data_IF_507853974789
#
_entry.id   IF_507853974789
#
_cell.length_a   1.000
_cell.length_b   1.000
_cell.length_c   1.000
_cell.angle_alpha   90.00
_cell.angle_beta   90.00
_cell.angle_gamma   90.00
#
_symmetry.space_group_name_H-M   'P 1'
#
loop_
_entity.id
_entity.type
_entity.pdbx_description
1 polymer ?
#
# COMPACT_ATOMS: atom_id res chain seq x y z
N UNK A 1 -20.97 -2.99 -10.00
CA UNK A 1 -19.60 -3.08 -10.53
C UNK A 1 -18.85 -2.40 -9.85
N UNK A 2 -17.35 -2.60 -9.43
CA UNK A 2 -16.44 -2.60 -8.77
C UNK A 2 -16.33 -1.09 -8.64
N UNK A 3 -16.02 -0.17 -7.52
CA UNK A 3 -15.81 1.14 -7.78
C UNK A 3 -14.89 1.77 -8.06
N UNK A 4 -13.60 0.38 -8.06
CA UNK A 4 -11.91 0.84 -8.51
C UNK A 4 -11.41 0.16 -9.42
N UNK A 5 -11.27 0.87 -10.60
CA UNK A 5 -10.93 -0.50 -12.21
C UNK A 5 -9.81 -1.98 -11.18
N UNK A 6 -9.48 -2.79 -11.38
CA UNK A 6 -9.02 -3.58 -10.52
C UNK A 6 -8.46 -4.30 -11.77
N UNK A 7 -7.00 -4.65 -11.70
CA UNK A 7 -6.27 -5.22 -12.45
C UNK A 7 -5.48 -6.55 -11.44
N UNK A 8 -6.06 -7.61 -11.66
CA UNK A 8 -5.13 -9.23 -11.16
C UNK A 8 -4.27 -9.32 -12.09
N UNK A 9 -3.25 -9.27 -11.50
CA UNK A 9 -1.59 -9.98 -11.78
C UNK A 9 -1.48 -11.14 -10.76
N UNK A 10 -0.37 -12.40 -11.99
CA UNK A 10 -0.04 -13.37 -11.57
C UNK A 10 1.62 -13.47 -11.15
N UNK A 11 2.40 -13.05 -10.63
CA UNK A 11 4.03 -13.35 -10.52
C UNK A 11 4.25 -14.85 -10.68
N UNK A 12 5.18 -15.13 -11.07
CA UNK A 12 5.71 -16.65 -11.11
C UNK A 12 7.40 -16.60 -10.67
N UNK A 13 8.00 -15.78 -10.12
CA UNK A 13 9.38 -15.30 -9.87
C UNK A 13 9.46 -14.74 -8.42
N UNK A 14 8.34 -14.33 -7.52
CA UNK A 14 8.57 -14.08 -6.44
C UNK A 14 9.76 -14.70 -5.71
N UNK A 15 9.61 -16.13 -5.88
CA UNK A 15 10.29 -17.01 -4.74
C UNK A 15 11.90 -17.25 -5.35
N UNK A 16 11.99 -16.20 -6.34
CA UNK A 16 13.72 -16.27 -6.79
C UNK A 16 14.17 -14.73 -6.84
N UNK A 17 13.13 -13.97 -6.01
CA UNK A 17 13.29 -12.39 -5.56
C UNK A 17 12.87 -11.49 -6.59
N UNK A 18 12.19 -11.81 -8.07
CA UNK A 18 12.13 -10.68 -9.00
C UNK A 18 10.53 -10.63 -8.63
N UNK A 19 9.48 -11.18 -8.40
CA UNK A 19 8.22 -10.94 -7.95
C UNK A 19 7.28 -10.40 -8.76
N UNK A 20 6.92 -9.60 -8.51
CA UNK A 20 6.42 -8.17 -9.19
C UNK A 20 7.43 -6.72 -9.73
N UNK A 21 8.49 -7.13 -9.76
CA UNK A 21 9.35 -5.87 -10.13
C UNK A 21 9.35 -5.23 -11.64
N UNK A 22 9.13 -5.88 -12.85
CA UNK A 22 8.71 -6.33 -13.94
C UNK A 22 6.98 -6.09 -14.43
N UNK A 23 6.77 -6.43 -13.47
CA UNK A 23 5.17 -7.18 -14.01
C UNK A 23 3.98 -5.94 -13.35
N UNK A 24 4.65 -5.13 -13.61
CA UNK A 24 3.20 -4.10 -13.62
C UNK A 24 3.27 -3.11 -14.77
N UNK A 25 2.47 -3.20 -15.81
CA UNK A 25 2.77 -2.53 -16.97
C UNK A 25 1.99 -1.02 -16.94
N UNK A 26 0.78 -1.52 -15.90
CA UNK A 26 -0.15 -0.30 -15.56
C UNK A 26 0.13 1.31 -14.69
N UNK A 27 -0.31 2.03 -15.21
CA UNK A 27 -0.02 3.31 -13.82
C UNK A 27 -1.69 2.82 -13.14
N UNK A 28 -1.31 2.15 -11.72
CA UNK A 28 -1.69 2.05 -10.57
C UNK A 28 -1.48 3.17 -9.38
N UNK A 29 -2.46 3.40 -8.63
CA UNK A 29 -2.34 4.22 -7.04
C UNK A 29 -2.31 3.25 -6.40
N UNK A 30 -2.45 1.93 -6.69
CA UNK A 30 -2.70 1.09 -5.15
C UNK A 30 -2.23 -0.34 -6.05
N UNK A 31 -1.35 -1.02 -4.90
CA UNK A 31 -0.90 -2.38 -5.12
C UNK A 31 -1.14 -3.32 -3.95
N UNK A 32 -2.22 -4.13 -3.87
CA UNK A 32 -2.37 -5.07 -2.88
C UNK A 32 -1.74 -6.49 -2.96
N UNK A 33 -0.96 -6.89 -2.27
CA UNK A 33 0.17 -8.07 -2.90
C UNK A 33 -0.95 -9.05 -1.86
N UNK A 34 -1.02 -9.99 -2.46
CA UNK A 34 -1.93 -11.82 -1.43
C UNK A 34 -1.04 -12.33 -1.67
N UNK A 35 -1.09 -12.68 -0.47
CA UNK A 35 0.45 -14.15 -0.29
C UNK A 35 0.38 -15.03 1.01
N UNK A 36 0.63 -15.58 1.80
CA UNK A 36 0.92 -16.49 2.45
C UNK A 36 1.03 -15.55 4.00
N UNK A 37 0.52 -16.51 4.89
CA UNK A 37 0.68 -16.03 6.53
C UNK A 37 1.59 -17.03 7.11
N UNK A 38 2.63 -16.74 7.37
CA UNK A 38 3.15 -18.01 8.10
C UNK A 38 2.50 -17.81 9.44
N UNK A 39 1.64 -19.23 9.95
CA UNK A 39 1.55 -19.18 11.18
C UNK A 39 2.32 -20.50 12.41
N UNK A 40 3.10 -19.44 12.71
CA UNK A 40 4.41 -19.84 13.51
C UNK A 40 4.40 -19.17 15.34
N UNK A 41 4.87 -19.73 16.53
CA UNK A 41 5.55 -19.00 17.48
C UNK A 41 5.79 -17.48 17.13
N UNK A 42 5.38 -16.81 17.23
CA UNK A 42 5.90 -15.17 17.39
C UNK A 42 5.10 -13.99 16.05
N UNK A 43 4.22 -14.75 15.06
CA UNK A 43 2.98 -14.13 14.38
C UNK A 43 1.70 -14.23 15.01
N UNK A 44 1.23 -13.32 14.68
CA UNK A 44 0.06 -12.93 15.19
C UNK A 44 -0.91 -13.70 14.26
N UNK A 45 -0.98 -13.85 12.77
CA UNK A 45 -1.07 -14.76 11.89
C UNK A 45 -2.26 -15.64 12.39
N UNK A 46 -3.39 -16.10 11.95
CA UNK A 46 -4.07 -17.74 11.96
C UNK A 46 -4.98 -18.13 11.33
N UNK A 47 -4.66 -19.60 10.80
CA UNK A 47 -5.21 -20.62 9.87
C UNK A 47 -6.54 -20.04 9.36
N UNK A 48 -7.71 -19.58 10.61
CA UNK A 48 -9.00 -18.88 11.15
C UNK A 48 -9.38 -17.57 10.59
N UNK A 49 -8.49 -16.18 10.00
CA UNK A 49 -8.35 -14.94 9.81
C UNK A 49 -7.18 -14.50 8.78
N UNK A 50 -7.74 -13.58 8.01
CA UNK A 50 -6.91 -12.47 6.93
C UNK A 50 -5.98 -11.68 7.90
N UNK A 51 -4.84 -11.98 7.47
CA UNK A 51 -3.74 -11.00 7.92
C UNK A 51 -3.54 -9.94 7.08
N UNK A 52 -3.82 -8.26 7.79
CA UNK A 52 -2.97 -7.39 7.18
C UNK A 52 -1.55 -7.38 7.82
N UNK A 53 -0.70 -7.56 7.07
CA UNK A 53 0.91 -7.01 7.78
C UNK A 53 1.13 -5.28 7.14
N UNK A 54 1.74 -5.19 8.35
CA UNK A 54 1.78 -3.81 8.51
C UNK A 54 3.54 -3.89 8.07
N UNK A 55 4.07 -4.49 7.86
CA UNK A 55 5.49 -4.59 7.77
C UNK A 55 6.23 -5.63 6.90
N UNK A 56 6.84 -5.52 6.12
CA UNK A 56 7.92 -6.55 5.52
C UNK A 56 9.55 -6.32 5.65
N UNK A 57 10.44 -7.18 5.12
CA UNK A 57 11.52 -6.86 5.07
C UNK A 57 12.29 -5.74 4.59
N UNK A 58 11.40 -5.42 3.83
CA UNK A 58 11.31 -4.02 3.06
C UNK A 58 10.79 -2.67 3.84
N UNK A 59 10.21 -3.18 4.86
CA UNK A 59 9.58 -1.89 5.85
C UNK A 59 7.98 -1.77 5.56
N UNK A 60 7.46 -0.68 6.71
CA UNK A 60 6.61 -0.62 7.02
C UNK A 60 5.18 -0.35 5.05
N UNK A 61 4.28 -1.25 5.37
CA UNK A 61 3.45 -0.27 4.36
C UNK A 61 2.90 0.40 4.01
N UNK A 62 2.13 1.37 3.45
CA UNK A 62 1.57 2.51 3.19
C UNK A 62 0.24 2.45 4.28
N UNK A 63 0.50 3.33 5.43
CA UNK A 63 -0.02 3.75 6.42
C UNK A 63 -1.67 3.86 6.04
N UNK A 64 -2.10 4.52 4.81
CA UNK A 64 -3.59 4.76 4.60
C UNK A 64 -3.82 3.60 3.93
N UNK A 65 -3.34 2.82 3.17
CA UNK A 65 -4.03 1.99 2.65
C UNK A 65 -4.57 0.28 3.55
N UNK A 66 -2.68 0.43 4.37
CA UNK A 66 -3.32 -0.59 5.88
C UNK A 66 -4.24 -0.53 6.34
N UNK A 67 -4.62 1.04 6.80
CA UNK A 67 -5.99 1.41 7.59
C UNK A 67 -7.34 0.94 7.02
N UNK A 68 -7.25 1.93 5.66
CA UNK A 68 -8.39 1.27 4.73
C UNK A 68 -8.59 -0.03 5.16
N UNK A 69 -7.78 -1.02 4.32
CA UNK A 69 -8.27 -2.18 4.61
C UNK A 69 -8.70 -3.08 5.77
N UNK A 70 -7.78 -2.47 7.14
CA UNK A 70 -8.07 -2.80 8.64
C UNK A 70 -10.51 -2.27 9.00
N UNK A 71 -10.33 -0.89 8.44
CA UNK A 71 -11.61 -0.32 8.59
C UNK A 71 -12.74 -0.89 7.82
N UNK A 72 -12.09 -1.13 6.39
CA UNK A 72 -13.00 -2.49 5.79
C UNK A 72 -13.39 -3.70 6.49
N UNK A 73 -11.97 -4.12 6.89
CA UNK A 73 -12.72 -5.52 7.36
C UNK A 73 -13.26 -5.35 9.00
N UNK A 74 -13.69 -4.55 9.63
CA UNK A 74 -13.98 -3.75 10.38
C UNK A 74 -15.82 -3.85 10.40
N UNK A 75 -16.23 -3.23 9.13
CA UNK A 75 -17.00 -2.76 8.82
C UNK A 75 -18.11 -3.62 8.50
N UNK A 76 -17.25 -5.09 7.68
CA UNK A 76 -17.98 -5.91 7.21
C UNK A 76 -17.58 -7.58 8.01
N UNK A 77 -17.66 -6.74 8.71
CA UNK A 77 -17.13 -8.13 9.88
C UNK A 77 -16.43 -9.32 9.90
N UNK A 78 -15.46 -8.93 8.99
CA UNK A 78 -14.51 -10.04 8.40
C UNK A 78 -12.89 -10.16 9.96
N UNK A 79 -13.54 -11.34 9.82
CA UNK A 79 -12.52 -12.11 10.95
C UNK A 79 -10.65 -11.61 10.09
N UNK A 80 -10.00 -10.48 11.02
CA UNK A 80 -8.28 -9.59 10.26
C UNK A 80 -7.92 -9.88 12.05
N UNK A 81 -6.20 -9.92 11.22
CA UNK A 81 -5.09 -10.17 12.05
C UNK A 81 -4.06 -8.65 11.89
N UNK A 82 -3.66 -8.34 12.74
CA UNK A 82 -2.56 -7.64 12.18
C UNK A 82 -1.08 -8.17 12.43
N UNK A 83 -0.45 -7.96 11.73
CA UNK A 83 1.20 -9.00 11.65
C UNK A 83 2.35 -8.28 11.15
N UNK A 84 3.60 -8.63 11.52
CA UNK A 84 4.73 -7.94 10.86
C UNK A 84 5.40 -8.99 10.54
N UNK A 85 6.04 -9.46 9.84
CA UNK A 85 6.62 -10.38 9.09
C UNK A 85 8.64 -10.00 8.31
N UNK A 86 8.61 -9.38 9.71
CA UNK A 86 10.49 -9.36 9.85
C UNK A 86 11.65 -9.74 8.42
N UNK A 87 11.46 -11.50 8.30
CA UNK A 87 12.21 -11.94 7.20
C UNK A 87 11.49 -12.21 5.99
N UNK A 88 10.22 -11.17 5.86
CA UNK A 88 9.03 -12.24 4.58
C UNK A 88 10.17 -10.71 3.08
N UNK A 89 10.06 -11.38 2.05
CA UNK A 89 10.29 -10.10 1.08
C UNK A 89 8.88 -10.41 0.16
N UNK A 90 8.53 -9.81 -0.38
CA UNK A 90 6.90 -9.48 -0.74
C UNK A 90 7.30 -9.00 -2.48
N UNK A 91 5.76 -9.37 -3.33
CA UNK A 91 5.95 -8.78 -4.12
C UNK A 91 5.45 -7.28 -4.24
N UNK A 92 5.12 -6.59 -3.48
CA UNK A 92 5.05 -5.31 -2.92
C UNK A 92 6.23 -4.41 -2.62
N UNK A 93 7.17 -5.03 -1.90
CA UNK A 93 8.22 -4.96 -1.78
C UNK A 93 9.37 -4.92 -2.93
N UNK A 94 9.33 -6.03 -3.95
CA UNK A 94 9.92 -5.91 -5.05
C UNK A 94 9.65 -4.87 -6.29
N UNK A 95 8.16 -4.45 -6.11
CA UNK A 95 7.51 -3.78 -7.11
C UNK A 95 8.15 -2.29 -6.73
N UNK A 96 8.17 -1.80 -5.36
CA UNK A 96 8.82 -0.46 -4.45
C UNK A 96 10.48 -0.54 -4.77
N UNK A 97 10.47 -1.20 -4.83
CA UNK A 97 12.38 -1.27 -5.48
C UNK A 97 13.15 -1.13 -6.68
N UNK A 98 11.63 -1.32 -7.60
CA UNK A 98 11.81 -1.43 -9.23
C UNK A 98 11.84 -0.03 -9.53
N UNK A 99 11.32 0.64 -8.48
CA UNK A 99 11.07 2.07 -8.74
C UNK A 99 9.29 2.66 -9.11
N UNK A 100 8.59 1.20 -9.08
CA UNK A 100 6.62 2.00 -8.63
C UNK A 100 6.57 2.77 -8.06
N UNK A 101 5.95 4.24 -8.38
CA UNK A 101 5.73 5.09 -7.20
C UNK A 101 4.56 4.55 -7.03
N UNK A 102 4.11 3.55 -6.31
CA UNK A 102 2.27 3.00 -5.99
C UNK A 102 2.35 2.52 -4.72
N UNK A 103 1.36 2.92 -4.10
CA UNK A 103 1.04 2.34 -2.11
C UNK A 103 0.42 0.96 -2.20
N UNK A 104 1.56 0.61 -1.39
CA UNK A 104 1.11 -0.99 -1.00
C UNK A 104 1.06 -1.16 -0.13
N UNK A 105 0.02 -2.07 -0.09
CA UNK A 105 -0.38 -2.92 1.47
C UNK A 105 -0.23 -4.75 0.69
N UNK A 106 0.06 -5.93 2.08
CA UNK A 106 0.10 -6.88 2.17
C UNK A 106 -1.08 -7.58 2.61
N UNK A 107 -2.29 -8.63 2.09
CA UNK A 107 -3.10 -9.40 2.76
C UNK A 107 -2.57 -10.69 2.45
N UNK A 108 -2.64 -11.48 3.54
CA UNK A 108 -1.88 -12.94 3.24
C UNK A 108 -2.82 -14.00 4.26
N UNK A 109 -3.33 -14.78 3.54
CA UNK A 109 -4.03 -16.03 4.39
C UNK A 109 -2.99 -16.83 4.90
N UNK A 110 -3.87 -17.47 6.50
CA UNK A 110 -2.87 -18.41 7.20
C UNK A 110 -2.20 -19.59 6.61
N UNK A 111 -1.07 -19.87 6.93
CA UNK A 111 -1.04 -21.22 6.22
C UNK A 111 0.48 -21.81 7.61
N UNK A 112 0.39 -23.20 7.36
CA UNK A 112 1.11 -23.71 8.45
C UNK A 112 1.98 -24.60 7.56
N UNK A 113 3.12 -24.75 7.94
CA UNK A 113 4.03 -25.52 7.28
C UNK A 113 4.96 -24.95 5.57
N UNK A 114 4.24 -23.59 4.95
CA UNK A 114 4.88 -23.31 4.05
C UNK A 114 6.56 -23.51 3.67
N UNK A 115 6.48 -23.19 1.91
CA UNK A 115 7.66 -24.57 1.51
C UNK A 115 7.95 -25.97 1.46
N UNK A 116 6.70 -26.54 2.18
CA UNK A 116 6.43 -27.82 2.90
C UNK A 116 5.62 -28.61 2.48
N UNK A 117 4.68 -29.08 3.19
CA UNK A 117 3.47 -29.06 2.97
C UNK A 117 2.22 -28.53 3.34
N UNK A 118 2.03 -27.64 2.89
CA UNK A 118 1.01 -26.46 3.24
C UNK A 118 -0.31 -27.17 3.90
N UNK A 119 -0.33 -26.43 4.75
CA UNK A 119 -2.07 -26.37 5.16
C UNK A 119 -2.21 -25.31 5.60
N UNK A 120 -3.88 -25.28 5.02
CA UNK A 120 -4.83 -23.41 5.61
C UNK A 120 -6.34 -24.02 5.56
N UNK A 121 -6.52 -23.34 6.88
CA UNK A 121 -8.03 -23.57 7.16
C UNK A 121 -8.71 -22.56 5.94
N UNK A 122 -10.06 -23.38 5.38
CA UNK A 122 -10.92 -22.47 4.36
C UNK A 122 -11.70 -21.31 4.64
N UNK A 123 -11.80 -21.05 6.25
CA UNK A 123 -11.63 -19.78 6.73
C UNK A 123 -11.19 -18.53 6.64
N UNK A 124 -9.56 -18.64 6.85
CA UNK A 124 -8.58 -17.75 6.11
C UNK A 124 -8.94 -17.36 4.71
N UNK A 125 -8.85 -18.58 3.96
CA UNK A 125 -9.62 -18.06 2.34
C UNK A 125 -10.45 -17.51 1.95
N UNK A 126 -11.53 -17.71 3.14
CA UNK A 126 -13.27 -17.18 2.94
C UNK A 126 -12.96 -15.53 3.45
N UNK A 127 -12.29 -15.16 4.52
CA UNK A 127 -12.12 -13.95 5.16
C UNK A 127 -11.19 -12.91 3.98
N UNK A 128 -10.38 -13.69 3.61
CA UNK A 128 -9.51 -12.56 2.26
C UNK A 128 -10.55 -12.58 1.06
N UNK A 129 -11.23 -13.26 0.58
CA UNK A 129 -12.13 -13.27 -0.41
C UNK A 129 -12.66 -11.96 -0.33
N UNK A 130 -13.23 -12.11 1.19
CA UNK A 130 -14.50 -10.82 1.54
C UNK A 130 -13.86 -9.63 1.63
N UNK A 131 -12.43 -9.88 2.49
CA UNK A 131 -11.95 -8.64 2.68
C UNK A 131 -11.71 -7.84 1.32
N UNK A 132 -11.17 -8.64 -0.03
CA UNK A 132 -11.05 -8.48 -1.52
C UNK A 132 -11.96 -8.03 -2.22
N UNK A 133 -13.35 -8.32 -1.92
CA UNK A 133 -14.40 -7.74 -2.59
C UNK A 133 -15.05 -6.69 -1.74
N UNK A 134 -14.98 -6.57 -0.38
CA UNK A 134 -14.96 -5.16 0.19
C UNK A 134 -13.90 -4.01 -0.56
N UNK A 135 -12.63 -4.22 -0.48
CA UNK A 135 -12.14 -3.28 -0.88
C UNK A 135 -12.34 -2.78 -2.70
N UNK A 136 -12.81 -4.01 -3.63
CA UNK A 136 -13.17 -3.33 -5.05
C UNK A 136 -14.23 -2.67 -4.64
N UNK A 137 -14.95 -3.22 -3.83
CA UNK A 137 -16.54 -2.50 -3.89
C UNK A 137 -16.14 -0.98 -2.58
N UNK A 138 -15.47 -0.57 -2.50
CA UNK A 138 -14.50 0.74 -1.98
C UNK A 138 -14.10 1.82 -2.98
N UNK A 139 -14.62 3.29 -2.68
CA UNK A 139 -13.40 3.90 -2.96
C UNK A 139 -12.36 3.69 -3.00
N UNK A 140 -11.28 4.61 -4.08
CA UNK A 140 -9.84 4.72 -3.84
C UNK A 140 -9.92 5.44 -2.48
N UNK A 141 -8.32 4.90 -1.76
CA UNK A 141 -8.18 6.04 -0.79
C UNK A 141 -8.24 6.98 -0.64
N UNK A 142 -7.53 7.74 -2.03
CA UNK A 142 -7.40 8.99 -1.96
C UNK A 142 -8.18 9.00 -3.12
N UNK A 143 -9.27 10.03 -3.49
CA UNK A 143 -9.89 10.85 -4.54
C UNK A 143 -9.33 11.49 -5.24
N UNK A 144 -7.99 11.85 -5.34
CA UNK A 144 -7.39 12.14 -6.62
C UNK A 144 -6.60 10.73 -7.54
N UNK A 145 -6.50 9.80 -6.62
CA UNK A 145 -5.79 9.07 -7.49
C UNK A 145 -6.91 8.04 -8.46
N UNK A 146 -8.14 8.77 -8.47
CA UNK A 146 -8.99 8.20 -9.90
C UNK A 146 -8.61 9.32 -10.94
N UNK A 147 -7.66 10.39 -11.29
CA UNK A 147 -7.19 11.02 -12.06
C UNK A 147 -6.21 10.49 -12.36
N UNK A 148 -5.67 10.27 -14.14
CA UNK A 148 -4.53 9.87 -14.66
C UNK A 148 -3.11 10.43 -13.92
N UNK A 149 -1.87 9.99 -13.65
CA UNK A 149 -1.41 10.68 -13.48
C UNK A 149 -0.01 11.65 -14.94
N UNK A 150 -1.21 12.48 -15.75
CA UNK A 150 -0.69 13.74 -16.04
C UNK A 150 -0.43 15.06 -15.05
N UNK A 151 0.38 14.87 -13.53
CA UNK A 151 0.54 15.72 -13.09
C UNK A 151 1.49 16.43 -13.51
N UNK A 152 1.41 17.51 -13.79
CA UNK A 152 2.16 18.49 -14.01
C UNK A 152 3.73 18.62 -12.59
N UNK A 153 4.89 18.45 -13.19
CA UNK A 153 5.69 18.26 -11.65
C UNK A 153 5.97 20.10 -11.10
N UNK A 154 5.03 21.06 -11.85
CA UNK A 154 5.05 22.23 -11.58
C UNK A 154 4.26 22.28 -10.11
N UNK A 155 3.82 21.72 -9.14
CA UNK A 155 3.37 20.71 -7.94
C UNK A 155 3.96 20.83 -6.85
N UNK A 156 5.18 20.04 -7.27
CA UNK A 156 6.60 19.92 -7.07
C UNK A 156 7.51 20.90 -6.83
N UNK A 157 7.65 21.13 -4.80
CA UNK A 157 8.91 21.73 -4.98
C UNK A 157 9.93 21.40 -6.00
N UNK A 158 10.26 22.70 -6.35
CA UNK A 158 11.41 23.19 -7.41
C UNK A 158 12.77 22.84 -6.60
N UNK A 159 14.03 22.49 -7.01
CA UNK A 159 15.37 23.26 -6.81
C UNK A 159 15.54 24.97 -6.72
N UNK A 160 16.02 25.01 -5.13
CA UNK A 160 16.21 26.41 -5.00
C UNK A 160 17.33 26.69 -5.86
N UNK A 161 16.99 27.64 -6.81
CA UNK A 161 18.22 27.96 -7.75
C UNK A 161 19.75 28.15 -7.19
N UNK A 162 20.93 27.97 -8.02
CA UNK A 162 21.69 28.25 -7.59
C UNK A 162 22.23 29.39 -6.67
N UNK A 163 21.57 30.59 -7.15
CA UNK A 163 21.73 31.85 -6.73
C UNK A 163 21.39 32.06 -5.13
N UNK A 164 20.22 31.12 -5.27
CA UNK A 164 19.49 30.71 -3.76
C UNK A 164 20.01 29.83 -2.90
N UNK A 165 20.75 29.29 -3.09
CA UNK A 165 21.84 28.08 -2.29
C UNK A 165 23.14 29.17 -1.83
N UNK A 166 23.56 29.74 -2.75
CA UNK A 166 24.65 30.48 -2.22
C UNK A 166 24.40 31.66 -1.17
N UNK A 167 23.24 31.64 -1.26
CA UNK A 167 23.00 33.17 0.46
C UNK A 167 23.10 32.73 1.10
N UNK A 168 23.57 33.26 2.70
CA UNK A 168 23.88 33.17 3.73
C UNK A 168 22.74 32.70 4.68
N UNK A 169 21.93 33.52 4.36
CA UNK A 169 20.88 33.88 5.35
C UNK A 169 19.30 32.90 4.44
N UNK A 170 18.49 32.07 5.64
CA UNK A 170 17.55 31.48 5.02
C UNK A 170 16.53 32.65 4.64
N UNK A 171 15.71 32.45 3.40
CA UNK A 171 14.74 33.17 2.07
C UNK A 171 13.54 32.00 3.51
N UNK A 172 13.01 33.19 3.85
CA UNK A 172 11.28 32.67 4.58
C UNK A 172 10.74 33.66 3.74
N UNK A 173 9.07 32.93 3.05
CA UNK A 173 8.02 33.59 2.44
C UNK A 173 7.88 34.77 3.35
N UNK A 174 7.56 35.89 2.45
CA UNK A 174 7.15 37.39 2.98
C UNK A 174 5.79 36.68 3.63
N UNK A 175 5.70 37.55 5.00
CA UNK A 175 4.48 37.02 6.03
C UNK A 175 3.21 37.19 4.72
N UNK A 176 3.20 38.51 3.77
CA UNK A 176 1.98 38.96 3.14
C UNK A 176 1.88 37.61 2.40
N UNK A 177 2.90 36.79 2.00
CA UNK A 177 2.67 35.72 1.50
C UNK A 177 2.47 34.41 1.61
N UNK A 178 2.40 34.11 2.85
CA UNK A 178 1.61 33.05 3.90
C UNK A 178 0.26 33.25 4.82
N UNK A 179 -0.18 35.10 4.76
CA UNK A 179 -1.33 35.27 4.96
C UNK A 179 -2.51 35.44 3.70
N UNK A 180 -2.73 34.55 3.32
CA UNK A 180 -3.53 34.80 2.14
C UNK A 180 -4.65 36.13 2.54
N UNK A 181 -4.75 36.85 1.75
CA UNK A 181 -5.16 38.12 1.20
C UNK A 181 -6.83 38.34 2.49
N UNK A 182 -7.05 38.62 3.41
CA UNK A 182 -8.65 38.95 3.84
C UNK A 182 -8.39 39.96 3.68
N UNK A 183 -9.73 39.70 2.12
CA UNK A 183 -10.49 40.76 1.88
C UNK A 183 -11.00 42.03 2.88
N UNK A 184 -10.36 43.35 2.52
CA UNK A 184 -10.82 43.85 3.12
C UNK A 184 -12.30 44.65 2.45
N UNK A 185 -13.20 43.89 2.02
CA UNK A 185 -14.73 44.22 1.56
C UNK A 185 -15.51 44.69 2.32
N UNK A 186 -15.36 46.08 2.77
CA UNK A 186 -16.46 47.13 3.65
C UNK A 186 -17.31 47.79 2.39
#
# INVERSE_FOLDING_TARGET
QPMIDCHPLFTITEEVGSGAAAALPWDVSEFVGIDIAPVAPGQQSSEHAVSVAMQDSGGPYDYHLSRQLLRLAAEHEVPVRRDLFRYYHSDAQSAVTAGHDIRTALLAFGCDATHGYERTHIDSLKALSRLLTAYMMSPPVFASDAQPAQGSLERFSHQLEHDAQMESDTRVPPVDSLLGQREQDA
#
